data_IF_621833642239
#
_entry.id   IF_621833642239
#
_cell.length_a   1.000
_cell.length_b   1.000
_cell.length_c   1.000
_cell.angle_alpha   90.00
_cell.angle_beta   90.00
_cell.angle_gamma   90.00
#
_symmetry.space_group_name_H-M   'P 1'
#
loop_
_entity.id
_entity.type
_entity.pdbx_description
1 polymer ?
#
# COMPACT_ATOMS: atom_id res chain seq x y z
N UNK A 1 4.03 -12.94 19.74
CA UNK A 1 3.47 -11.77 19.23
C UNK A 1 3.07 -12.00 17.62
N UNK A 2 1.91 -12.11 17.52
CA UNK A 2 1.32 -12.11 16.08
C UNK A 2 1.87 -10.86 15.56
N UNK A 3 2.82 -11.24 14.03
CA UNK A 3 2.81 -9.73 13.54
C UNK A 3 1.69 -9.68 12.19
N UNK A 4 1.24 -8.75 12.46
CA UNK A 4 0.10 -8.46 11.25
C UNK A 4 1.04 -7.95 10.05
N UNK A 5 0.61 -8.99 8.90
CA UNK A 5 1.27 -8.51 7.63
C UNK A 5 -0.20 -7.73 6.89
N UNK A 6 0.36 -6.96 6.23
CA UNK A 6 -0.81 -6.25 5.87
C UNK A 6 -0.96 -7.10 4.18
N UNK A 7 0.53 -7.10 3.88
CA UNK A 7 0.89 -7.20 2.32
C UNK A 7 1.37 -8.99 2.43
N UNK A 8 0.29 -10.11 1.77
CA UNK A 8 1.04 -11.32 1.92
C UNK A 8 1.97 -11.73 1.21
N UNK A 9 1.83 -11.43 0.14
CA UNK A 9 3.63 -11.49 -0.95
C UNK A 9 3.46 -10.21 -2.15
N UNK A 10 4.58 -9.73 -2.40
CA UNK A 10 4.97 -9.02 -3.71
C UNK A 10 5.11 -9.76 -4.59
N UNK A 11 4.39 -9.59 -5.31
CA UNK A 11 4.46 -10.80 -6.71
C UNK A 11 5.33 -10.14 -7.87
N UNK A 12 5.19 -8.98 -8.57
CA UNK A 12 6.17 -8.18 -8.98
C UNK A 12 6.82 -6.64 -8.34
N UNK A 13 7.92 -6.41 -8.61
CA UNK A 13 8.62 -5.07 -8.34
C UNK A 13 9.66 -4.26 -9.79
N UNK A 14 9.42 -3.65 -10.12
CA UNK A 14 9.99 -2.91 -11.37
C UNK A 14 10.63 -1.76 -10.50
N UNK A 15 11.73 -1.01 -10.56
CA UNK A 15 12.05 -0.12 -10.38
C UNK A 15 13.06 0.69 -11.52
N UNK A 16 12.73 0.12 -12.60
CA UNK A 16 13.63 0.59 -14.15
C UNK A 16 12.36 1.33 -14.71
N UNK A 17 12.65 2.52 -15.08
CA UNK A 17 11.64 2.93 -15.78
C UNK A 17 10.55 3.49 -15.24
N UNK A 18 9.46 3.34 -14.98
CA UNK A 18 8.42 3.82 -14.36
C UNK A 18 8.34 2.86 -13.24
N UNK A 19 8.74 3.36 -12.12
CA UNK A 19 8.52 2.48 -10.47
C UNK A 19 6.86 1.78 -10.26
N UNK A 20 7.15 0.20 -10.22
CA UNK A 20 5.73 -0.22 -9.97
C UNK A 20 6.10 -1.46 -9.38
N UNK A 21 5.28 -1.42 -8.39
CA UNK A 21 5.03 -2.73 -7.86
C UNK A 21 3.60 -3.62 -7.73
N UNK A 22 3.14 -4.61 -7.39
CA UNK A 22 2.49 -5.45 -7.65
C UNK A 22 2.28 -6.32 -6.27
N UNK A 23 1.19 -6.65 -5.45
CA UNK A 23 1.06 -7.06 -4.53
C UNK A 23 -0.28 -8.38 -4.65
N UNK A 24 -0.16 -9.37 -3.45
CA UNK A 24 -1.22 -9.80 -3.18
C UNK A 24 -1.79 -9.69 -1.65
N UNK A 25 -3.19 -9.61 -1.53
CA UNK A 25 -3.81 -9.81 -0.57
C UNK A 25 -4.98 -10.67 -0.50
N UNK A 26 -5.08 -11.42 0.68
CA UNK A 26 -6.28 -11.97 1.22
C UNK A 26 -6.60 -11.74 2.33
N UNK A 27 -7.93 -10.80 2.71
CA UNK A 27 -8.48 -10.89 4.24
C UNK A 27 -9.16 -12.42 4.53
N UNK A 28 -8.18 -12.38 5.86
CA UNK A 28 -8.55 -14.10 6.63
C UNK A 28 -10.62 -13.37 6.45
N UNK A 29 -11.59 -14.87 6.35
CA UNK A 29 -12.49 -14.33 6.51
C UNK A 29 -13.20 -14.84 7.54
N UNK A 30 -12.32 -14.80 8.51
CA UNK A 30 -12.46 -15.58 9.93
C UNK A 30 -12.09 -14.92 10.84
N UNK A 31 -11.32 -13.60 10.18
CA UNK A 31 -11.13 -12.63 11.21
C UNK A 31 -11.93 -11.77 11.33
N UNK A 32 -11.85 -11.25 13.31
CA UNK A 32 -12.77 -10.80 13.58
C UNK A 32 -13.71 -9.06 13.43
N UNK A 33 -12.89 -8.96 12.27
CA UNK A 33 -13.76 -7.68 11.54
C UNK A 33 -14.30 -8.04 10.83
N UNK A 34 -14.83 -9.61 10.16
CA UNK A 34 -15.69 -10.06 9.48
C UNK A 34 -16.61 -11.11 9.94
N UNK A 35 -16.52 -11.21 11.21
CA UNK A 35 -17.16 -12.66 11.96
C UNK A 35 -18.03 -11.82 13.25
N UNK A 36 -18.77 -12.23 13.81
CA UNK A 36 -19.51 -11.72 14.88
C UNK A 36 -21.26 -10.97 14.46
N UNK A 37 -22.08 -10.27 14.97
CA UNK A 37 -23.26 -10.26 15.06
C UNK A 37 -22.96 -8.88 13.84
N UNK A 38 -22.52 -8.00 13.69
CA UNK A 38 -22.02 -7.63 12.45
C UNK A 38 -21.05 -7.59 11.29
N UNK A 39 -21.06 -9.41 11.21
CA UNK A 39 -20.26 -9.62 10.08
C UNK A 39 -20.55 -9.12 9.03
N UNK A 40 -19.61 -8.82 8.41
CA UNK A 40 -19.59 -7.92 6.85
C UNK A 40 -19.09 -8.81 5.28
N UNK A 41 -20.09 -9.08 4.74
CA UNK A 41 -20.10 -9.41 3.68
C UNK A 41 -19.24 -9.51 2.69
N UNK A 42 -18.30 -7.79 2.64
CA UNK A 42 -17.05 -7.34 1.98
C UNK A 42 -16.10 -6.81 3.14
N UNK A 43 -14.44 -6.56 2.38
CA UNK A 43 -13.83 -5.76 2.87
C UNK A 43 -14.52 -4.50 3.20
N UNK A 44 -14.12 -4.07 4.15
CA UNK A 44 -14.62 -2.35 4.37
C UNK A 44 -13.41 -1.88 3.57
N UNK A 45 -14.21 -0.48 3.03
CA UNK A 45 -13.19 0.32 1.99
C UNK A 45 -11.95 0.82 2.79
N UNK A 46 -12.06 1.49 4.03
CA UNK A 46 -10.56 1.66 4.68
C UNK A 46 -9.84 0.75 4.80
N UNK A 47 -10.31 -0.97 4.47
CA UNK A 47 -8.92 -1.66 4.46
C UNK A 47 -8.37 -1.92 2.99
N UNK A 48 -8.92 -1.52 1.95
CA UNK A 48 -8.83 -1.70 0.70
C UNK A 48 -7.87 -0.08 0.86
N UNK A 49 -8.42 0.51 1.35
CA UNK A 49 -7.40 1.99 1.18
C UNK A 49 -6.03 2.13 1.98
N UNK A 50 -5.96 1.15 2.56
CA UNK A 50 -4.85 0.73 3.84
C UNK A 50 -3.73 0.02 2.59
N UNK A 51 -4.90 -0.89 2.51
CA UNK A 51 -3.87 -1.77 1.11
C UNK A 51 -3.11 -0.96 0.20
N UNK A 52 -3.82 -0.15 -0.23
CA UNK A 52 -3.21 0.61 -1.20
C UNK A 52 -2.10 1.41 -0.79
N UNK A 53 -2.54 2.22 0.71
CA UNK A 53 -1.36 3.05 1.43
C UNK A 53 -0.16 2.31 1.44
N UNK A 54 -0.56 0.79 1.68
CA UNK A 54 0.93 0.12 2.18
C UNK A 54 1.97 -0.45 1.27
N UNK A 55 0.67 -0.75 -0.32
CA UNK A 55 1.49 -0.97 -1.28
C UNK A 55 2.17 0.16 -2.18
N UNK A 56 1.74 1.26 -1.87
CA UNK A 56 2.37 2.61 -2.75
C UNK A 56 3.07 3.01 -1.30
N UNK A 57 3.57 3.15 -0.33
CA UNK A 57 4.79 2.77 0.93
C UNK A 57 5.53 2.38 0.59
N UNK A 58 5.35 1.18 0.22
CA UNK A 58 6.43 -0.23 -0.14
C UNK A 58 7.30 -0.01 -1.24
N UNK A 59 6.23 0.66 -2.45
CA UNK A 59 7.35 1.11 -3.38
C UNK A 59 8.13 2.25 -3.53
N UNK A 60 7.75 2.97 -2.84
CA UNK A 60 8.50 4.54 -2.73
C UNK A 60 9.94 4.23 -1.42
N UNK A 61 9.65 3.18 -0.72
CA UNK A 61 10.50 2.97 0.24
C UNK A 61 11.49 2.35 -0.12
N UNK A 62 11.15 1.08 -1.10
CA UNK A 62 12.00 0.39 -2.41
C UNK A 62 12.92 1.35 -3.33
N UNK A 63 12.29 2.38 -3.52
CA UNK A 63 12.70 3.72 -4.40
C UNK A 63 13.51 4.30 -4.54
N UNK A 64 13.45 4.84 -3.23
CA UNK A 64 14.36 6.06 -2.15
C UNK A 64 15.50 5.20 -1.74
N UNK A 65 15.58 3.98 -1.94
CA UNK A 65 16.79 2.67 -1.73
C UNK A 65 16.98 2.69 -0.24
N UNK A 66 15.83 2.45 0.60
CA UNK A 66 15.37 1.92 1.79
C UNK A 66 15.83 3.25 2.78
N UNK A 67 16.21 4.28 2.72
CA UNK A 67 16.60 5.73 3.33
C UNK A 67 15.84 6.56 3.69
N UNK A 68 14.65 6.67 3.15
CA UNK A 68 13.24 7.29 3.58
C UNK A 68 12.62 6.27 4.29
N UNK A 69 11.47 7.42 5.18
CA UNK A 69 10.22 6.57 5.49
C UNK A 69 9.22 7.31 5.17
N UNK A 70 8.11 6.65 4.55
CA UNK A 70 7.06 7.15 3.65
C UNK A 70 6.11 7.43 4.46
N UNK A 71 5.44 8.20 4.75
CA UNK A 71 4.22 8.69 5.31
C UNK A 71 3.33 9.37 4.41
N UNK A 72 1.88 8.43 5.05
CA UNK A 72 0.62 9.15 4.14
C UNK A 72 0.85 10.69 4.25
N UNK A 73 0.83 11.25 3.36
CA UNK A 73 0.44 12.86 3.95
C UNK A 73 -1.06 13.31 3.46
N UNK A 74 -1.11 12.74 1.92
CA UNK A 74 -2.87 13.32 1.80
C UNK A 74 -2.87 12.01 0.73
N UNK A 75 -4.50 11.83 0.65
CA UNK A 75 -5.37 11.27 -0.50
C UNK A 75 -6.05 12.54 -1.15
N UNK A 76 -5.39 12.70 -2.61
CA UNK A 76 -6.03 13.58 -3.61
C UNK A 76 -7.59 13.36 -4.18
N UNK A 77 -7.05 12.16 -4.31
CA UNK A 77 -8.27 10.97 -4.84
C UNK A 77 -8.55 9.69 -4.25
N UNK A 78 -9.12 9.03 -3.67
CA UNK A 78 -9.74 7.97 -3.84
C UNK A 78 -11.42 7.28 -4.04
N UNK A 79 -11.15 5.98 -5.06
CA UNK A 79 -12.81 5.90 -5.25
C UNK A 79 -12.94 4.01 -5.19
N UNK A 80 -14.34 3.58 -4.77
CA UNK A 80 -14.71 2.32 -4.41
C UNK A 80 -15.80 2.07 -5.83
N UNK A 81 -15.10 1.08 -6.79
CA UNK A 81 -15.74 0.86 -7.77
C UNK A 81 -16.70 -0.82 -8.15
N UNK A 82 -16.03 -1.14 -6.60
CA UNK A 82 -16.74 -2.29 -6.77
C UNK A 82 -16.69 -2.74 -5.16
N UNK A 83 -16.85 -4.31 -4.97
CA UNK A 83 -16.50 -4.91 -3.68
C UNK A 83 -15.63 -6.07 -3.36
N UNK A 84 -15.09 -6.10 -2.80
CA UNK A 84 -13.88 -7.42 -2.32
C UNK A 84 -14.31 -7.96 -1.17
N UNK A 85 -14.33 -9.34 -1.23
CA UNK A 85 -14.86 -10.03 -0.84
C UNK A 85 -13.64 -10.38 0.94
N UNK A 86 -14.17 -11.06 1.63
CA UNK A 86 -12.82 -11.93 2.94
C UNK A 86 -12.75 -13.01 1.85
N UNK A 87 -11.60 -13.62 2.15
CA UNK A 87 -11.40 -15.10 1.10
C UNK A 87 -10.88 -14.76 -0.14
N UNK A 88 -11.00 -13.65 -0.80
CA UNK A 88 -10.53 -13.49 -2.14
C UNK A 88 -9.24 -13.07 -2.14
N UNK A 89 -8.62 -13.77 -2.96
CA UNK A 89 -7.53 -12.90 -3.61
C UNK A 89 -7.00 -11.69 -3.83
N UNK A 90 -6.90 -10.42 -3.73
CA UNK A 90 -6.72 -9.26 -4.02
C UNK A 90 -5.58 -9.31 -4.85
N UNK A 91 -5.89 -8.48 -5.99
CA UNK A 91 -4.33 -7.83 -6.49
C UNK A 91 -4.26 -6.01 -6.33
N UNK A 92 -3.35 -5.45 -5.62
CA UNK A 92 -3.12 -4.04 -5.32
C UNK A 92 -2.10 -3.87 -6.31
N UNK A 93 -1.91 -2.87 -6.93
CA UNK A 93 -0.58 -2.23 -7.81
C UNK A 93 -0.36 -0.97 -7.85
N UNK A 94 0.67 -0.90 -7.49
CA UNK A 94 1.14 1.19 -7.15
C UNK A 94 2.05 1.31 -8.45
N UNK A 95 2.08 2.46 -9.16
CA UNK A 95 3.36 3.10 -10.00
C UNK A 95 3.47 4.71 -9.45
N UNK A 96 4.78 4.79 -8.96
CA UNK A 96 5.02 6.07 -9.08
C UNK A 96 4.69 7.11 -9.87
N UNK A 97 4.14 8.46 -9.39
CA UNK A 97 3.48 9.24 -10.58
C UNK A 97 4.65 10.80 -10.19
N UNK A 98 5.21 10.81 -8.94
CA UNK A 98 6.54 11.82 -9.43
C UNK A 98 6.76 11.77 -7.61
N UNK A 99 8.06 13.12 -7.93
CA UNK A 99 8.84 12.94 -6.83
C UNK A 99 9.30 14.14 -6.94
N UNK A 100 9.37 14.80 -5.52
CA UNK A 100 10.06 16.32 -5.10
C UNK A 100 10.51 16.25 -3.80
N UNK A 101 11.50 16.97 -4.29
CA UNK A 101 12.80 17.56 -2.70
C UNK A 101 12.27 18.69 -2.03
N UNK A 102 11.38 18.35 -0.96
CA UNK A 102 10.94 19.88 -0.22
C UNK A 102 12.15 20.89 0.32
N UNK A 103 13.21 19.60 0.85
CA UNK A 103 13.85 19.89 2.04
C UNK A 103 14.95 19.14 2.24
N UNK A 104 16.20 19.58 2.63
CA UNK A 104 17.10 18.10 2.41
C UNK A 104 16.90 17.16 3.39
N UNK A 105 16.91 15.76 3.06
CA UNK A 105 16.39 14.89 3.43
C UNK A 105 14.34 14.43 3.56
N UNK A 106 14.03 15.19 2.82
CA UNK A 106 12.68 15.14 3.10
C UNK A 106 12.08 15.23 1.73
N UNK A 107 11.28 14.04 1.12
CA UNK A 107 10.86 14.09 -0.74
C UNK A 107 9.26 14.39 -0.56
N UNK A 108 8.63 14.77 -1.52
CA UNK A 108 7.21 14.52 -1.38
C UNK A 108 7.17 13.41 -2.69
N UNK A 109 6.54 12.33 -2.30
CA UNK A 109 6.11 11.50 -3.41
C UNK A 109 4.86 10.93 -3.84
N UNK A 110 4.45 10.83 -4.92
CA UNK A 110 3.07 10.79 -5.47
C UNK A 110 3.07 9.02 -5.50
N UNK A 111 1.91 8.27 -5.83
CA UNK A 111 1.69 7.23 -6.41
C UNK A 111 0.23 7.30 -6.87
N UNK A 112 -0.11 6.35 -7.88
CA UNK A 112 -1.29 5.78 -8.30
C UNK A 112 -1.26 4.57 -8.14
N UNK A 113 -2.54 4.06 -7.13
CA UNK A 113 -2.73 2.87 -6.32
C UNK A 113 -4.09 2.19 -6.67
N UNK A 114 -4.21 1.14 -7.25
CA UNK A 114 -5.45 0.19 -7.82
C UNK A 114 -5.33 -1.17 -6.91
N UNK A 115 -6.77 -1.60 -7.01
CA UNK A 115 -6.83 -3.10 -6.49
C UNK A 115 -8.07 -3.65 -7.19
N UNK A 116 -7.36 -4.87 -7.76
CA UNK A 116 -8.31 -5.33 -8.62
C UNK A 116 -8.98 -7.11 -7.19
N UNK A 117 -9.75 -7.59 -7.99
CA UNK A 117 -10.41 -9.19 -8.47
C UNK A 117 -10.41 -9.27 -9.50
N UNK A 118 -9.68 -10.78 -9.93
CA UNK A 118 -9.43 -11.18 -10.77
C UNK A 118 -8.69 -9.66 -12.18
N UNK A 119 -9.85 -9.37 -13.37
CA UNK A 119 -9.35 -8.40 -14.04
C UNK A 119 -10.35 -7.42 -13.69
N UNK A 120 -11.54 -7.45 -12.43
CA UNK A 120 -11.98 -6.50 -12.15
C UNK A 120 -11.15 -5.18 -11.33
N UNK A 121 -11.04 -3.99 -11.67
CA UNK A 121 -10.86 -2.97 -10.61
C UNK A 121 -11.81 -2.63 -9.75
N UNK A 122 -12.10 -2.92 -8.37
CA UNK A 122 -12.57 -2.79 -7.19
C UNK A 122 -11.95 -1.46 -6.62
N UNK A 123 -10.80 -0.55 -6.48
CA UNK A 123 -10.67 0.55 -5.95
C UNK A 123 -9.77 1.09 -6.49
N UNK A 124 -9.17 2.53 -6.74
CA UNK A 124 -8.32 3.10 -7.22
C UNK A 124 -7.83 5.10 -6.25
N UNK A 125 -7.21 4.72 -6.20
CA UNK A 125 -6.68 6.16 -5.47
C UNK A 125 -5.24 6.78 -6.27
N UNK A 126 -4.98 8.16 -5.94
CA UNK A 126 -3.63 8.83 -5.83
C UNK A 126 -3.42 9.20 -4.61
N UNK A 127 -2.00 8.70 -3.83
CA UNK A 127 -2.02 8.77 -2.33
C UNK A 127 -0.81 9.46 -2.83
N UNK A 128 0.07 10.66 -1.57
CA UNK A 128 0.66 11.90 -1.36
C UNK A 128 1.42 11.06 -0.33
N UNK A 129 2.61 10.85 -0.40
CA UNK A 129 3.47 10.68 1.06
C UNK A 129 4.67 11.84 0.80
N UNK A 130 4.90 12.10 2.55
CA UNK A 130 6.03 12.73 2.93
C UNK A 130 7.28 11.54 3.33
N UNK A 131 8.17 11.59 2.52
CA UNK A 131 9.27 10.96 2.77
C UNK A 131 9.95 11.10 3.46
N UNK A 132 10.92 11.15 4.73
CA UNK A 132 11.95 11.46 6.20
C UNK A 132 12.75 10.44 6.23
N UNK A 133 13.53 11.38 6.34
CA UNK A 133 14.91 10.37 6.70
C UNK A 133 14.77 10.29 8.36
N UNK A 134 15.14 9.21 9.01
CA UNK A 134 15.33 9.11 10.71
C UNK A 134 16.24 9.20 11.56
N UNK A 135 17.01 9.73 11.67
CA UNK A 135 18.47 10.02 12.50
C UNK A 135 18.53 8.73 13.85
N UNK A 136 19.52 8.70 13.18
CA UNK A 136 19.92 7.30 14.39
C UNK A 136 19.20 5.57 14.26
N UNK A 137 18.13 5.92 13.08
CA UNK A 137 17.49 4.32 12.61
C UNK A 137 18.07 4.02 11.09
N UNK A 138 18.28 2.80 11.43
CA UNK A 138 18.88 2.04 9.99
C UNK A 138 17.45 1.76 9.32
N UNK A 139 16.52 2.10 8.54
CA UNK A 139 15.79 1.76 7.93
C UNK A 139 15.76 0.40 7.07
N UNK A 140 16.62 -0.03 6.37
CA UNK A 140 17.13 -0.72 5.76
C UNK A 140 16.79 -1.76 6.11
N UNK A 141 16.95 -2.25 7.46
CA UNK A 141 17.15 -3.36 8.37
C UNK A 141 15.41 -3.14 8.96
N UNK A 142 14.45 -2.64 9.17
CA UNK A 142 13.11 -3.19 9.06
C UNK A 142 12.84 -3.19 7.57
N UNK A 143 13.23 -2.65 6.44
CA UNK A 143 12.47 -2.53 5.44
C UNK A 143 11.79 -4.20 5.02
N UNK A 144 12.07 -5.22 5.05
CA UNK A 144 11.44 -6.53 4.70
C UNK A 144 10.32 -6.64 6.13
N UNK A 145 10.30 -6.10 6.59
CA UNK A 145 9.01 -6.27 7.78
C UNK A 145 7.55 -5.37 7.37
N UNK A 146 7.86 -4.65 6.18
CA UNK A 146 5.81 -4.45 6.07
C UNK A 146 5.35 -5.06 4.99
#
# INVERSE_FOLDING_TARGET
>A
MMRYRFIDEVSSLSLDGTPRIEVAKTFDANDDAFTGPCGRARVPESLLLELMAMTGGHLIFQHLGERRLPLLLKVPECRFDGAARPGVRLRAVAALRGASSVAEGTDVVEAATEVYVGSERVAASTLMYLCVAVAGVDLAAHGGRL
#
